data_IF_720823984127
#
_entry.id   IF_720823984127
#
_cell.length_a   1.000
_cell.length_b   1.000
_cell.length_c   1.000
_cell.angle_alpha   90.00
_cell.angle_beta   90.00
_cell.angle_gamma   90.00
#
_symmetry.space_group_name_H-M   'P 1'
#
loop_
_entity.id
_entity.type
_entity.pdbx_description
1 polymer ?
#
# COMPACT_ATOMS: atom_id res chain seq x y z
N UNK A 1 0.22 1.73 8.16
CA UNK A 1 0.39 2.78 6.78
C UNK A 1 1.40 1.54 5.99
N UNK A 2 0.87 2.48 4.50
CA UNK A 2 1.39 2.05 3.49
C UNK A 2 2.90 1.13 3.41
N UNK A 3 4.00 1.69 4.56
CA UNK A 3 5.10 0.96 4.51
C UNK A 3 4.69 -0.14 4.98
N UNK A 4 4.09 -0.63 6.49
CA UNK A 4 3.82 -1.51 7.01
C UNK A 4 3.00 -2.78 6.49
N UNK A 5 2.04 -2.62 5.14
CA UNK A 5 1.07 -3.46 3.89
C UNK A 5 2.74 -3.91 3.36
N UNK A 6 3.47 -3.15 2.65
CA UNK A 6 4.40 -3.29 1.73
C UNK A 6 5.73 -4.31 2.49
N UNK A 7 6.08 -3.77 3.93
CA UNK A 7 6.86 -5.05 4.89
C UNK A 7 6.70 -6.11 5.65
N UNK A 8 5.21 -6.36 5.58
CA UNK A 8 4.29 -7.49 5.66
C UNK A 8 5.35 -8.78 5.46
N UNK A 9 5.81 -9.32 6.50
CA UNK A 9 6.32 -10.61 6.37
C UNK A 9 5.08 -12.29 6.23
N UNK A 10 4.74 -12.18 5.17
CA UNK A 10 3.80 -13.48 4.52
C UNK A 10 4.46 -14.78 5.57
N UNK A 11 5.27 -15.29 5.75
CA UNK A 11 6.07 -16.22 6.33
C UNK A 11 6.97 -15.64 7.70
N UNK A 12 6.16 -15.64 8.98
CA UNK A 12 7.18 -15.09 10.20
C UNK A 12 8.26 -15.81 10.37
N UNK A 13 9.42 -15.53 11.65
CA UNK A 13 10.18 -16.07 11.44
C UNK A 13 9.65 -17.46 12.50
N UNK A 14 8.61 -17.30 12.86
CA UNK A 14 7.92 -18.36 14.21
C UNK A 14 7.45 -19.21 13.69
N UNK A 15 7.19 -19.57 12.44
CA UNK A 15 6.88 -20.44 11.32
C UNK A 15 7.77 -21.72 11.43
N UNK A 16 7.58 -22.74 11.62
CA UNK A 16 8.59 -24.28 11.55
C UNK A 16 9.07 -23.76 9.64
N UNK A 17 9.72 -23.74 9.38
CA UNK A 17 10.75 -23.97 7.77
C UNK A 17 10.15 -24.86 7.28
N UNK A 18 9.88 -26.39 7.64
CA UNK A 18 9.20 -27.77 6.93
C UNK A 18 7.69 -27.21 6.60
N UNK A 19 6.90 -26.38 6.70
CA UNK A 19 5.09 -25.89 6.94
C UNK A 19 5.64 -24.69 5.54
N UNK A 20 6.39 -24.17 5.55
CA UNK A 20 6.44 -22.83 4.77
C UNK A 20 5.85 -23.13 3.65
N UNK A 21 5.96 -24.50 2.64
CA UNK A 21 5.52 -25.06 1.80
C UNK A 21 3.83 -24.82 1.63
N UNK A 22 3.43 -25.13 2.89
CA UNK A 22 1.99 -24.95 3.23
C UNK A 22 1.26 -23.69 2.93
N UNK A 23 1.69 -22.36 3.05
CA UNK A 23 1.53 -21.09 3.14
C UNK A 23 1.07 -20.74 1.01
N UNK A 24 -0.33 -20.43 1.35
CA UNK A 24 -0.39 -20.10 -0.27
C UNK A 24 -0.21 -18.63 -0.48
N UNK A 25 -0.37 -18.37 0.33
CA UNK A 25 -0.23 -16.93 -0.03
C UNK A 25 -0.63 -15.68 0.86
N UNK A 26 -1.05 -14.48 0.86
CA UNK A 26 -2.10 -13.30 2.04
C UNK A 26 -3.28 -13.02 1.06
N UNK A 27 -3.95 -12.61 1.85
CA UNK A 27 -5.20 -11.85 1.16
C UNK A 27 -5.35 -10.45 2.63
N UNK A 28 -6.01 -9.04 1.73
CA UNK A 28 -6.26 -8.06 2.29
C UNK A 28 -7.88 -8.83 2.33
N UNK A 29 -8.58 -8.49 3.89
CA UNK A 29 -9.62 -8.20 4.00
C UNK A 29 -10.55 -6.59 3.60
N UNK A 30 -11.73 -6.56 3.73
CA UNK A 30 -12.09 -4.90 3.18
C UNK A 30 -13.39 -5.15 4.13
N UNK A 31 -13.75 -4.68 5.23
CA UNK A 31 -15.05 -4.83 5.89
C UNK A 31 -15.71 -3.49 5.69
N UNK A 32 -16.75 -3.71 5.60
CA UNK A 32 -18.04 -2.22 4.46
C UNK A 32 -18.67 -1.90 5.74
N UNK A 33 -18.78 -1.50 6.91
CA UNK A 33 -19.00 -1.14 7.97
C UNK A 33 -19.57 0.48 7.69
N UNK A 34 -18.65 0.77 7.68
CA UNK A 34 -18.50 2.76 7.11
C UNK A 34 -17.74 2.85 6.07
N UNK A 35 -18.56 1.92 5.11
CA UNK A 35 -17.81 2.10 3.64
C UNK A 35 -18.89 2.12 3.23
N UNK A 36 -20.37 4.16 3.18
CA UNK A 36 -21.49 3.82 2.18
C UNK A 36 -20.66 4.30 0.53
N UNK A 37 -19.94 4.23 -0.01
CA UNK A 37 -19.64 4.23 -1.68
C UNK A 37 -18.54 3.58 -2.05
N UNK A 38 -18.13 3.50 -3.28
CA UNK A 38 -17.22 2.39 -4.00
C UNK A 38 -16.07 4.07 -4.07
N UNK A 39 -16.10 5.34 -3.82
CA UNK A 39 -15.11 5.98 -3.71
C UNK A 39 -14.76 5.76 -2.49
N UNK A 40 -15.08 5.80 -1.53
CA UNK A 40 -15.03 5.83 -0.08
C UNK A 40 -13.98 3.73 -0.02
N UNK A 41 -14.38 3.48 -0.31
CA UNK A 41 -14.60 1.91 -1.02
C UNK A 41 -12.08 2.13 -2.03
N UNK A 42 -12.26 2.90 -2.74
CA UNK A 42 -11.50 3.29 -3.52
C UNK A 42 -10.12 3.83 -2.39
N UNK A 43 -10.89 4.77 -2.09
CA UNK A 43 -10.20 5.51 -0.81
C UNK A 43 -9.29 4.69 0.04
N UNK A 44 -9.64 3.74 0.34
CA UNK A 44 -9.46 2.63 1.80
C UNK A 44 -8.55 1.79 1.26
N UNK A 45 -8.87 1.24 -0.45
CA UNK A 45 -8.11 0.46 -0.96
C UNK A 45 -6.62 0.55 -1.30
N UNK A 46 -6.54 1.92 -2.08
CA UNK A 46 -5.54 2.70 -3.00
C UNK A 46 -4.84 3.26 -2.17
N UNK A 47 -3.30 3.42 -2.34
CA UNK A 47 -2.40 2.58 -2.62
C UNK A 47 -2.46 1.27 -1.97
N UNK A 48 -2.97 0.75 -0.64
CA UNK A 48 -2.61 -0.04 -0.24
C UNK A 48 -2.69 -1.85 -0.79
N UNK A 49 -3.34 -1.29 -1.53
CA UNK A 49 -3.78 -2.47 -2.64
C UNK A 49 -2.30 -3.45 -3.46
N UNK A 50 -2.10 -2.21 -3.93
CA UNK A 50 -0.79 -2.11 -4.74
C UNK A 50 0.43 -2.57 -3.91
N UNK A 51 0.73 -1.92 -2.83
CA UNK A 51 1.80 -2.66 -2.13
C UNK A 51 1.65 -3.87 -1.61
N UNK A 52 -0.05 -4.11 -1.51
CA UNK A 52 0.22 -5.69 -0.96
C UNK A 52 0.42 -6.99 -2.04
N UNK A 53 0.05 -6.32 -3.51
CA UNK A 53 -0.17 -7.15 -4.18
C UNK A 53 1.67 -7.33 -5.42
N UNK A 54 2.22 -5.99 -4.63
CA UNK A 54 4.00 -6.07 -5.25
C UNK A 54 4.48 -6.81 -4.13
N UNK A 55 3.95 -7.23 -2.33
CA UNK A 55 4.72 -7.92 -1.69
C UNK A 55 4.64 -9.21 -1.94
N UNK A 56 3.39 -9.85 -2.08
CA UNK A 56 2.82 -10.92 -2.49
C UNK A 56 3.67 -11.76 -4.26
N UNK A 57 3.98 -11.23 -4.90
CA UNK A 57 4.64 -11.36 -6.27
C UNK A 57 5.95 -11.09 -6.20
N UNK A 58 6.71 -10.67 -5.40
CA UNK A 58 7.73 -10.10 -5.86
C UNK A 58 8.87 -11.03 -4.51
N UNK A 59 9.78 -11.41 -4.76
CA UNK A 59 10.85 -11.73 -3.87
C UNK A 59 11.59 -11.12 -2.69
N UNK A 60 11.69 -10.17 -3.51
CA UNK A 60 12.50 -9.20 -2.92
C UNK A 60 11.91 -7.71 -2.86
N UNK A 61 11.83 -7.29 -1.73
CA UNK A 61 10.52 -6.13 -1.09
C UNK A 61 12.08 -4.71 -1.24
N UNK A 62 12.16 -3.99 -2.20
CA UNK A 62 13.28 -2.71 -2.50
C UNK A 62 11.95 -1.35 -1.85
N UNK A 63 11.40 -1.32 -0.55
CA UNK A 63 10.62 0.30 -0.48
C UNK A 63 10.47 1.24 -1.45
N UNK A 64 11.68 1.56 -1.45
CA UNK A 64 12.35 3.09 -1.89
C UNK A 64 11.94 3.38 -3.44
N UNK A 65 12.67 1.88 -4.04
CA UNK A 65 11.90 1.26 -5.62
C UNK A 65 10.47 1.32 -5.80
N UNK A 66 9.70 0.74 -5.27
CA UNK A 66 8.21 0.54 -4.99
C UNK A 66 7.77 2.18 -4.73
N UNK A 67 8.35 2.88 -4.30
CA UNK A 67 7.31 4.24 -3.38
C UNK A 67 7.65 5.15 -5.15
N UNK A 68 9.07 4.98 -5.90
CA UNK A 68 9.09 5.35 -7.12
C UNK A 68 8.03 5.32 -8.46
N UNK A 69 8.15 3.88 -8.25
CA UNK A 69 6.87 2.88 -9.05
C UNK A 69 5.52 3.77 -9.17
N UNK A 70 5.09 3.86 -7.56
CA UNK A 70 3.66 3.57 -6.95
C UNK A 70 3.40 5.60 -7.65
N UNK A 71 4.45 6.45 -7.20
CA UNK A 71 4.25 8.03 -8.08
C UNK A 71 4.06 8.02 -9.35
N UNK A 72 4.52 6.83 -10.34
CA UNK A 72 4.09 7.16 -11.23
C UNK A 72 2.97 6.26 -11.77
N UNK A 73 2.89 5.30 -10.30
CA UNK A 73 0.77 4.94 -11.24
C UNK A 73 0.04 5.58 -10.75
N UNK A 74 0.22 6.93 -10.13
CA UNK A 74 -0.88 7.80 -9.72
C UNK A 74 -1.49 8.72 -11.05
N UNK A 75 -0.99 8.48 -12.36
CA UNK A 75 -1.48 8.66 -13.37
C UNK A 75 -2.44 7.86 -14.49
N UNK A 76 -2.00 6.09 -14.12
CA UNK A 76 -2.43 5.53 -14.58
C UNK A 76 -4.12 5.36 -13.42
N UNK A 77 -4.19 5.26 -12.18
CA UNK A 77 -5.60 5.23 -11.36
C UNK A 77 -5.93 6.40 -11.74
N UNK A 78 -5.44 7.48 -12.17
CA UNK A 78 -6.24 8.70 -12.09
C UNK A 78 -7.10 8.32 -13.50
N UNK A 79 -6.07 8.17 -15.02
CA UNK A 79 -7.04 7.65 -16.11
C UNK A 79 -7.81 6.90 -15.67
N UNK A 80 -8.07 5.61 -14.80
CA UNK A 80 -9.23 4.88 -14.32
C UNK A 80 -10.24 5.10 -13.70
N UNK A 81 -10.05 6.40 -13.07
CA UNK A 81 -10.87 7.46 -12.13
C UNK A 81 -11.16 6.38 -11.19
N UNK A 82 -10.20 6.45 -10.40
CA UNK A 82 -10.06 5.58 -9.19
C UNK A 82 -9.96 6.38 -8.00
N UNK A 83 -10.94 6.57 -7.21
CA UNK A 83 -10.40 7.25 -5.72
C UNK A 83 -9.42 6.83 -4.62
N UNK A 84 -8.40 7.11 -5.03
CA UNK A 84 -7.37 7.03 -4.37
C UNK A 84 -6.84 7.64 -3.33
N UNK A 85 -6.28 7.08 -2.26
CA UNK A 85 -5.59 8.09 -0.97
C UNK A 85 -3.95 8.12 -1.42
N UNK A 86 -3.84 9.81 -1.54
CA UNK A 86 -2.65 10.46 -1.76
C UNK A 86 -1.64 10.28 -0.69
N UNK A 87 -0.71 9.85 -0.78
CA UNK A 87 0.53 9.87 0.01
C UNK A 87 0.92 11.29 1.05
N UNK A 88 1.35 10.89 2.26
CA UNK A 88 1.50 11.73 3.01
C UNK A 88 2.35 12.91 3.20
N UNK A 89 1.56 14.14 2.66
CA UNK A 89 3.35 15.07 2.57
C UNK A 89 3.71 15.30 3.41
N UNK A 90 5.15 15.02 2.92
CA UNK A 90 6.44 15.36 4.16
C UNK A 90 7.29 16.94 4.14
N UNK A 91 7.58 17.39 5.11
CA UNK A 91 8.61 18.78 4.67
C UNK A 91 7.73 20.09 5.03
N UNK A 92 6.39 20.16 4.54
CA UNK A 92 5.82 21.04 4.86
C UNK A 92 5.51 22.09 6.21
N UNK A 93 5.50 21.03 7.32
CA UNK A 93 5.73 21.55 8.72
C UNK A 93 7.00 22.21 9.17
N UNK A 94 8.27 21.77 8.20
CA UNK A 94 9.65 22.44 8.74
C UNK A 94 9.75 23.65 8.00
N UNK A 95 9.08 24.16 7.09
CA UNK A 95 9.47 25.12 6.16
C UNK A 95 8.29 26.47 6.28
N UNK A 96 8.30 26.98 7.33
CA UNK A 96 6.90 27.74 7.63
C UNK A 96 7.92 29.06 6.36
N UNK A 97 7.67 29.00 5.69
CA UNK A 97 8.29 30.51 4.31
C UNK A 97 6.66 31.33 4.94
N UNK A 98 7.11 32.61 5.48
CA UNK A 98 6.00 33.27 5.75
C UNK A 98 6.05 34.17 4.76
N UNK A 99 5.35 34.28 3.67
CA UNK A 99 5.51 35.65 2.70
C UNK A 99 5.14 36.95 3.06
N UNK A 100 5.53 38.40 3.24
CA UNK A 100 5.38 39.15 4.06
C UNK A 100 4.91 39.76 2.70
#
# INVERSE_FOLDING_TARGET
SLRAVYDMNVIGEYFPGEKASLVKGAQANMWTEKIPSEQRADFMLFPRLIALAERLWTDKGQYESFYQRLLSNFERLDALNVHYRLPDLSGFALESVFVK
#
